data_IF_108177876494
#
_entry.id   IF_108177876494
#
_cell.length_a   1.000
_cell.length_b   1.000
_cell.length_c   1.000
_cell.angle_alpha   90.00
_cell.angle_beta   90.00
_cell.angle_gamma   90.00
#
_symmetry.space_group_name_H-M   'P 1'
#
loop_
_entity.id
_entity.type
_entity.pdbx_description
1 polymer ?
#
# COMPACT_ATOMS: atom_id res chain seq x y z
N UNK A 1 26.73 -7.80 -1.72
CA UNK A 1 26.22 -7.31 -0.93
C UNK A 1 25.90 -7.28 -0.31
N UNK A 2 25.99 -6.88 -0.42
CA UNK A 2 24.62 -6.85 0.71
C UNK A 2 24.11 -5.98 0.35
N UNK A 3 23.24 -5.63 0.50
CA UNK A 3 22.11 -4.76 0.71
C UNK A 3 22.29 -4.51 1.64
N UNK A 4 21.49 -3.72 2.06
CA UNK A 4 21.43 -3.49 2.65
C UNK A 4 19.93 -3.56 3.17
N UNK A 5 19.89 -3.59 3.46
CA UNK A 5 18.67 -4.07 4.36
C UNK A 5 18.29 -3.06 4.90
N UNK A 6 17.36 -3.42 5.28
CA UNK A 6 17.15 -2.08 6.63
C UNK A 6 16.08 -1.57 5.87
N UNK A 7 15.30 -1.07 6.92
CA UNK A 7 14.01 -0.59 6.66
C UNK A 7 13.96 0.40 5.46
N UNK A 8 15.07 1.32 4.91
CA UNK A 8 14.86 1.68 3.76
C UNK A 8 15.07 0.92 2.44
N UNK A 9 15.17 -0.71 2.45
CA UNK A 9 14.62 -1.48 1.66
C UNK A 9 13.23 -0.52 0.14
N UNK A 10 13.17 -0.23 -0.62
CA UNK A 10 12.48 0.47 -1.77
C UNK A 10 11.38 -0.81 -1.63
N UNK A 11 10.22 0.06 -1.41
CA UNK A 11 8.72 -0.33 -1.81
C UNK A 11 8.34 -0.29 -2.71
N UNK A 12 7.85 -1.36 -3.89
CA UNK A 12 6.93 -0.96 -4.81
C UNK A 12 5.84 -0.40 -5.35
N UNK A 13 5.15 0.16 -5.97
CA UNK A 13 3.61 0.23 -5.67
C UNK A 13 2.97 -0.92 -5.81
N UNK A 14 3.74 -2.39 -6.66
CA UNK A 14 3.20 -3.26 -6.96
C UNK A 14 3.01 -4.08 -5.71
N UNK A 15 4.09 -3.59 -5.06
CA UNK A 15 4.21 -4.81 -3.40
C UNK A 15 3.04 -4.08 -2.77
N UNK A 16 2.91 -2.85 -2.72
CA UNK A 16 1.60 -2.37 -1.82
C UNK A 16 0.59 -2.26 -2.51
N UNK A 17 -0.15 -2.46 -3.66
CA UNK A 17 -1.43 -2.88 -4.36
C UNK A 17 -1.66 -4.57 -3.92
N UNK A 18 -0.76 -5.27 -4.16
CA UNK A 18 -0.64 -6.45 -3.86
C UNK A 18 -1.18 -7.03 -2.22
N UNK A 19 -0.39 -5.99 -1.81
CA UNK A 19 -0.68 -6.52 -0.04
C UNK A 19 -2.36 -5.71 -0.06
N UNK A 20 -2.75 -5.00 -0.45
CA UNK A 20 -4.10 -4.00 -0.20
C UNK A 20 -5.03 -5.22 -0.86
N UNK A 21 -4.91 -5.61 -1.68
CA UNK A 21 -5.44 -6.58 -2.80
C UNK A 21 -5.85 -8.25 -1.87
N UNK A 22 -4.99 -8.64 -1.09
CA UNK A 22 -4.68 -10.08 -0.70
C UNK A 22 -5.01 -9.48 0.77
N UNK A 23 -5.42 -8.11 0.95
CA UNK A 23 -5.79 -8.43 2.68
C UNK A 23 -7.17 -9.15 2.78
N UNK A 24 -7.64 -9.08 4.20
CA UNK A 24 -8.82 -9.71 4.27
C UNK A 24 -9.74 -8.70 4.32
N UNK A 25 -9.42 -7.40 4.84
CA UNK A 25 -10.47 -6.61 4.88
C UNK A 25 -10.92 -5.91 4.00
N UNK A 26 -11.97 -5.50 3.52
CA UNK A 26 -11.92 -4.32 2.31
C UNK A 26 -11.24 -3.10 2.22
N UNK A 27 -10.83 -2.72 3.51
CA UNK A 27 -9.92 -1.92 3.63
C UNK A 27 -8.96 -1.52 4.84
N UNK A 28 -7.62 -0.99 4.56
CA UNK A 28 -6.87 -1.59 5.66
C UNK A 28 -5.95 -0.19 6.06
N UNK A 29 -5.60 -0.38 7.54
CA UNK A 29 -4.58 0.64 7.82
C UNK A 29 -3.58 1.10 7.12
N UNK A 30 -2.82 1.90 7.33
CA UNK A 30 -1.12 1.82 7.11
C UNK A 30 -0.53 0.87 7.72
N UNK A 31 -0.41 1.02 8.99
CA UNK A 31 0.46 0.18 9.86
C UNK A 31 0.55 -1.68 9.36
N UNK A 32 -0.98 -1.50 8.73
CA UNK A 32 -1.10 -2.96 8.35
C UNK A 32 -0.35 -3.18 7.01
N UNK A 33 -0.83 -2.26 5.86
CA UNK A 33 -0.08 -2.65 4.47
C UNK A 33 1.57 -2.60 5.28
N UNK A 34 2.11 -1.57 6.08
CA UNK A 34 3.38 -1.41 6.00
C UNK A 34 4.25 -2.98 6.27
N UNK A 35 3.11 -3.86 7.71
CA UNK A 35 3.87 -4.92 7.74
C UNK A 35 4.19 -5.94 6.98
N UNK A 36 2.81 -6.34 5.97
CA UNK A 36 2.73 -6.71 5.06
C UNK A 36 3.91 -6.57 4.07
N UNK A 37 4.28 -5.44 3.27
CA UNK A 37 5.15 -5.50 3.06
C UNK A 37 6.41 -5.33 3.46
N UNK A 38 6.40 -5.16 4.67
CA UNK A 38 7.67 -5.44 5.45
C UNK A 38 8.85 -4.10 5.72
N UNK A 39 7.93 -2.94 5.36
CA UNK A 39 8.69 -1.96 5.39
C UNK A 39 8.15 -0.76 6.38
N UNK A 40 8.47 0.28 6.56
CA UNK A 40 8.20 1.30 7.47
C UNK A 40 7.40 2.05 7.56
N UNK A 41 6.33 2.37 8.04
CA UNK A 41 4.96 2.96 8.14
C UNK A 41 5.40 4.60 7.33
N UNK A 42 6.19 4.96 7.42
CA UNK A 42 6.50 6.61 7.45
C UNK A 42 6.68 6.10 5.41
N UNK A 43 6.93 5.09 4.80
CA UNK A 43 7.65 5.45 3.30
C UNK A 43 6.50 4.47 2.95
N UNK A 44 6.06 3.72 3.82
CA UNK A 44 4.46 2.79 2.91
C UNK A 44 3.14 4.27 3.00
N UNK A 45 3.01 4.76 3.81
CA UNK A 45 2.30 5.90 4.01
C UNK A 45 2.62 6.92 2.65
N UNK A 46 3.61 7.55 2.33
CA UNK A 46 4.45 8.14 1.23
C UNK A 46 3.81 7.69 0.37
N UNK A 47 4.07 6.73 -0.10
CA UNK A 47 3.75 5.56 -1.02
C UNK A 47 2.22 5.67 -1.52
N UNK A 48 1.22 5.34 -0.68
CA UNK A 48 -0.17 5.08 -0.45
C UNK A 48 -0.95 6.18 -0.83
N UNK A 49 0.19 7.93 -0.52
CA UNK A 49 -0.62 9.05 -0.86
C UNK A 49 -0.23 9.22 -2.29
N UNK A 50 1.00 9.27 -3.12
CA UNK A 50 1.40 9.18 -3.86
C UNK A 50 -0.13 8.62 -5.35
N UNK A 51 0.09 7.24 -4.68
CA UNK A 51 -1.15 5.80 -5.21
C UNK A 51 -2.67 6.87 -5.27
N UNK A 52 -3.03 7.29 -4.03
CA UNK A 52 -4.19 8.48 -4.25
C UNK A 52 -4.27 9.01 -5.18
N UNK A 53 -2.91 9.95 -5.09
CA UNK A 53 -3.44 10.77 -6.51
C UNK A 53 -3.29 10.17 -7.90
N UNK A 54 -2.71 9.35 -8.14
CA UNK A 54 -2.79 8.28 -9.04
C UNK A 54 -4.37 7.56 -9.60
N UNK A 55 -5.05 7.65 -7.95
CA UNK A 55 -6.21 7.10 -8.91
C UNK A 55 -6.07 5.70 -8.38
N UNK A 56 -5.16 5.19 -8.03
CA UNK A 56 -5.43 3.92 -7.93
C UNK A 56 -5.19 3.12 -6.68
N UNK A 57 -5.87 4.32 -5.20
CA UNK A 57 -6.11 3.51 -4.08
C UNK A 57 -6.72 4.85 -3.66
N UNK A 58 -8.15 4.58 -2.67
CA UNK A 58 -8.76 5.78 -2.65
C UNK A 58 -8.78 5.20 -0.75
N UNK A 59 -8.73 6.44 0.16
CA UNK A 59 -8.68 6.48 1.45
C UNK A 59 -9.78 7.25 2.04
N UNK A 60 -10.12 6.87 3.43
CA UNK A 60 -10.89 7.75 4.09
C UNK A 60 -10.54 7.71 5.95
N UNK A 61 -10.77 8.58 6.71
CA UNK A 61 -10.53 8.48 8.18
C UNK A 61 -12.13 8.04 8.53
N UNK A 62 -11.32 6.67 9.39
CA UNK A 62 -12.68 6.36 10.30
C UNK A 62 -12.30 6.04 11.91
N UNK A 63 -12.70 6.97 12.58
CA UNK A 63 -12.64 8.14 13.69
C UNK A 63 -11.18 8.36 13.58
N UNK A 64 -10.16 8.20 14.14
CA UNK A 64 -8.58 8.15 13.70
C UNK A 64 -7.57 7.43 13.43
N UNK A 65 -8.39 6.86 12.33
CA UNK A 65 -7.32 5.61 11.73
C UNK A 65 -7.82 6.01 10.54
N UNK A 66 -6.91 5.87 9.31
CA UNK A 66 -6.69 5.99 8.17
C UNK A 66 -6.62 4.89 7.25
N UNK A 67 -7.75 4.47 6.30
CA UNK A 67 -7.41 3.20 6.06
C UNK A 67 -7.77 3.45 4.30
N UNK A 68 -7.22 2.29 3.68
CA UNK A 68 -7.01 2.13 2.40
C UNK A 68 -7.57 1.08 1.29
N UNK A 69 -8.47 1.43 0.53
CA UNK A 69 -8.77 0.27 -0.68
C UNK A 69 -8.12 0.52 -1.99
N UNK A 70 -8.38 -0.41 -2.70
CA UNK A 70 -7.86 -0.55 -4.44
C UNK A 70 -9.22 0.76 -4.81
N UNK A 71 -8.92 1.12 -5.78
CA UNK A 71 -9.98 2.10 -6.59
C UNK A 71 -10.23 0.91 -7.57
N UNK A 72 -11.30 1.28 -8.36
CA UNK A 72 -11.58 0.21 -9.91
C UNK A 72 -10.43 0.15 -10.50
N UNK A 73 -9.47 1.03 -10.90
CA UNK A 73 -8.48 1.79 -11.46
C UNK A 73 -7.37 0.71 -10.84
N UNK A 74 -6.88 1.17 -9.56
CA UNK A 74 -5.86 0.36 -9.20
C UNK A 74 -6.43 -1.54 -8.61
N UNK A 75 -7.47 -1.93 -8.94
CA UNK A 75 -7.77 -3.05 -8.87
C UNK A 75 -6.97 -3.65 -10.35
N UNK A 76 -7.64 -2.77 -11.37
CA UNK A 76 -7.59 -3.15 -13.19
C UNK A 76 -6.00 -3.38 -12.95
N UNK A 77 -5.25 -2.57 -12.62
CA UNK A 77 -3.69 -2.15 -12.48
C UNK A 77 -3.34 -3.76 -12.81
N UNK A 78 -3.73 -3.56 -10.89
CA UNK A 78 -2.50 -4.69 -10.52
C UNK A 78 -3.13 -6.15 -10.51
N UNK A 79 -4.10 -6.20 -11.51
CA UNK A 79 -4.73 -7.65 -12.07
C UNK A 79 -3.90 -7.86 -13.39
N UNK A 80 -3.86 -6.76 -13.95
CA UNK A 80 -3.21 -7.01 -14.85
C UNK A 80 -1.64 -6.70 -15.10
N UNK A 81 -1.28 -6.56 -14.12
CA UNK A 81 0.63 -6.79 -13.92
C UNK A 81 0.57 -8.36 -12.88
N UNK A 82 -0.08 -9.06 -12.54
CA UNK A 82 -0.09 -10.17 -12.02
C UNK A 82 -0.39 -11.37 -13.22
#
# INVERSE_FOLDING_TARGET
MPPKPGPDREVTDEQILTAIRNAYSPAVGTSDVAERVGAQRQTVDKHLRELAEEGLVETRMIGRVRVWWLSDDGRRYIDDYA
#
